data_IF_692551502228
#
_entry.id   IF_692551502228
#
_cell.length_a   1.000
_cell.length_b   1.000
_cell.length_c   1.000
_cell.angle_alpha   90.00
_cell.angle_beta   90.00
_cell.angle_gamma   90.00
#
_symmetry.space_group_name_H-M   'P 1'
#
loop_
_entity.id
_entity.type
_entity.pdbx_description
1 polymer ?
#
# COMPACT_ATOMS: atom_id res chain seq x y z
N UNK A 1 4.53 -6.86 -6.00
CA UNK A 1 4.59 -5.42 -6.46
C UNK A 1 5.72 -4.67 -5.40
N UNK A 2 6.97 -4.50 -4.99
CA UNK A 2 7.64 -3.66 -4.48
C UNK A 2 7.00 -1.90 -4.25
N UNK A 3 6.88 -1.53 -3.16
CA UNK A 3 6.77 0.00 -2.73
C UNK A 3 7.76 0.40 -1.54
N UNK A 4 7.72 1.93 -1.50
CA UNK A 4 8.16 1.94 -0.04
C UNK A 4 7.22 2.73 0.84
N UNK A 5 6.76 2.88 2.26
CA UNK A 5 5.40 3.62 2.67
C UNK A 5 6.34 4.92 3.16
N UNK A 6 5.54 5.83 2.84
CA UNK A 6 6.38 7.23 2.84
C UNK A 6 5.24 8.37 3.88
N UNK A 7 4.21 7.53 4.66
CA UNK A 7 3.54 8.51 5.36
C UNK A 7 2.31 7.64 5.71
N UNK A 8 1.33 7.71 6.76
CA UNK A 8 0.51 7.33 7.30
C UNK A 8 -0.07 8.39 7.95
N UNK A 9 -1.76 8.28 7.86
CA UNK A 9 -2.81 8.86 8.54
C UNK A 9 -4.00 7.85 9.19
N UNK A 10 -4.61 8.30 10.06
CA UNK A 10 -5.90 7.09 10.91
C UNK A 10 -6.68 8.58 11.53
N UNK A 11 -7.92 8.10 10.89
CA UNK A 11 -9.28 8.83 11.28
C UNK A 11 -10.54 7.86 11.68
N UNK A 12 -11.04 8.64 12.53
CA UNK A 12 -12.27 7.76 12.43
C UNK A 12 -13.47 8.25 11.73
N UNK A 13 -14.22 7.43 10.73
CA UNK A 13 -15.50 7.79 9.90
C UNK A 13 -16.92 8.31 10.66
N UNK A 14 -17.25 9.23 10.11
CA UNK A 14 -18.75 9.54 10.56
C UNK A 14 -19.72 8.12 10.98
N UNK A 15 -19.40 7.02 10.76
CA UNK A 15 -19.87 5.60 11.20
C UNK A 15 -19.13 4.98 12.53
N UNK A 16 -17.95 6.01 12.90
CA UNK A 16 -17.88 5.24 13.94
C UNK A 16 -16.52 4.65 13.94
N UNK A 17 -16.36 4.18 12.61
CA UNK A 17 -15.32 3.27 12.12
C UNK A 17 -14.11 3.91 11.86
N UNK A 18 -12.64 3.05 12.43
CA UNK A 18 -11.05 3.84 11.89
C UNK A 18 -11.14 3.20 10.63
N UNK A 19 -10.48 4.46 10.17
CA UNK A 19 -9.75 4.16 8.75
C UNK A 19 -8.39 4.71 8.82
N UNK A 20 -7.47 3.76 8.26
CA UNK A 20 -5.88 4.00 8.01
C UNK A 20 -5.66 4.44 6.44
N UNK A 21 -5.25 4.91 6.40
CA UNK A 21 -4.44 5.51 5.09
C UNK A 21 -2.73 5.28 4.80
N UNK A 22 -2.30 4.59 4.31
CA UNK A 22 -1.15 4.23 3.31
C UNK A 22 -0.52 4.86 2.27
N UNK A 23 0.31 6.10 2.46
CA UNK A 23 1.11 6.33 1.16
C UNK A 23 2.29 5.70 1.05
N UNK A 24 2.41 5.11 -0.52
CA UNK A 24 3.55 4.08 -0.72
C UNK A 24 3.69 4.96 -2.11
N UNK A 25 4.64 4.83 -2.03
CA UNK A 25 5.71 5.09 -3.41
C UNK A 25 5.99 4.01 -4.02
N UNK A 26 5.33 3.53 -5.51
CA UNK A 26 5.92 2.91 -6.23
C UNK A 26 6.53 2.81 -7.31
N UNK A 27 7.52 2.02 -7.56
CA UNK A 27 7.94 1.87 -8.61
C UNK A 27 7.87 1.08 -9.56
N UNK A 28 7.12 1.73 -11.01
CA UNK A 28 7.09 0.69 -11.54
C UNK A 28 8.34 0.89 -12.35
N UNK A 29 8.86 -0.70 -12.25
CA UNK A 29 9.87 -1.08 -13.19
C UNK A 29 9.27 -1.64 -14.18
N UNK A 30 9.76 -1.67 -15.51
CA UNK A 30 9.52 -2.36 -16.97
C UNK A 30 9.58 -3.69 -16.74
N UNK A 31 8.32 -4.13 -17.23
CA UNK A 31 8.02 -5.24 -17.61
C UNK A 31 7.53 -5.58 -19.25
N UNK A 32 8.77 -5.41 -19.79
CA UNK A 32 8.36 -5.59 -21.38
C UNK A 32 7.32 -5.10 -22.34
N UNK A 33 8.06 -3.75 -22.39
CA UNK A 33 7.48 -2.79 -23.15
C UNK A 33 6.11 -1.56 -23.30
N UNK A 34 6.21 -0.97 -22.07
CA UNK A 34 5.43 0.10 -22.15
C UNK A 34 6.22 1.03 -21.00
N UNK A 35 6.37 2.11 -21.44
CA UNK A 35 7.36 3.55 -21.08
C UNK A 35 6.15 3.62 -19.60
N UNK A 36 6.45 3.58 -18.91
CA UNK A 36 6.71 4.38 -17.81
C UNK A 36 7.76 4.62 -16.56
N UNK A 37 8.02 5.68 -17.01
CA UNK A 37 9.72 6.43 -15.95
C UNK A 37 8.70 6.98 -15.24
N UNK A 38 9.03 6.79 -13.68
CA UNK A 38 8.09 7.67 -12.59
C UNK A 38 7.83 6.55 -11.52
N UNK A 39 8.04 7.80 -10.19
CA UNK A 39 7.72 7.20 -8.93
C UNK A 39 6.69 7.99 -9.02
N UNK A 40 5.47 7.36 -8.21
CA UNK A 40 3.83 7.73 -8.06
C UNK A 40 3.73 7.49 -6.38
N UNK A 41 2.77 8.20 -5.77
CA UNK A 41 3.13 8.25 -4.24
C UNK A 41 1.16 7.47 -4.83
N UNK A 42 1.02 6.32 -4.17
CA UNK A 42 -0.60 5.58 -4.55
C UNK A 42 -1.01 5.53 -2.92
N UNK A 43 -1.98 5.82 -2.72
CA UNK A 43 -2.71 6.21 -1.51
C UNK A 43 -3.76 4.15 -1.29
N UNK A 44 -3.09 4.04 -0.24
CA UNK A 44 -4.72 2.72 -0.20
C UNK A 44 -5.22 2.98 1.46
N UNK A 45 -6.24 2.92 1.06
CA UNK A 45 -7.71 2.81 2.43
C UNK A 45 -8.12 1.38 2.91
N UNK A 46 -7.78 1.36 3.71
CA UNK A 46 -8.29 -0.18 4.85
C UNK A 46 -8.79 0.22 6.08
N UNK A 47 -9.53 -0.62 6.78
CA UNK A 47 -10.04 -0.46 7.68
C UNK A 47 -9.39 -1.28 9.17
N UNK A 48 -7.80 -1.95 8.63
CA UNK A 48 -7.05 -2.80 9.19
C UNK A 48 -5.81 -2.11 9.52
N UNK A 49 -5.14 -1.82 10.47
CA UNK A 49 -4.06 -1.34 10.79
C UNK A 49 -2.95 -2.27 10.73
N UNK A 50 -1.42 -1.90 9.50
CA UNK A 50 -0.37 -2.96 9.63
C UNK A 50 0.61 -2.28 10.59
N UNK A 51 1.43 -3.14 10.85
CA UNK A 51 2.73 -2.87 11.78
C UNK A 51 3.91 -2.15 10.43
N UNK A 52 3.74 -0.98 9.99
CA UNK A 52 4.61 -0.77 9.17
C UNK A 52 5.12 0.54 9.42
N UNK A 53 6.42 1.17 9.40
CA UNK A 53 7.29 2.09 9.61
C UNK A 53 7.34 3.13 8.07
N UNK A 54 7.32 4.08 8.20
CA UNK A 54 7.97 4.83 6.91
C UNK A 54 9.10 4.81 6.58
N UNK A 55 9.57 4.59 5.28
CA UNK A 55 10.93 3.73 4.69
C UNK A 55 11.10 2.34 4.86
N UNK A 56 10.19 1.93 5.48
CA UNK A 56 9.85 0.33 5.31
C UNK A 56 9.81 -0.34 3.70
N UNK A 57 10.64 -1.14 2.93
CA UNK A 57 10.74 -1.76 2.13
C UNK A 57 9.01 -2.66 2.16
N UNK A 58 8.08 -2.80 1.42
CA UNK A 58 7.00 -3.39 1.62
C UNK A 58 5.95 -4.20 0.31
N UNK A 59 5.98 -5.45 0.44
CA UNK A 59 4.98 -5.88 -0.72
C UNK A 59 3.52 -5.97 -0.51
N UNK A 60 2.90 -5.43 -1.49
CA UNK A 60 1.56 -4.96 -1.09
C UNK A 60 0.03 -6.79 -1.52
N UNK A 61 -0.20 -6.66 -1.23
CA UNK A 61 -1.48 -7.83 -0.72
C UNK A 61 -2.77 -7.72 -1.25
N UNK A 62 -3.68 -7.91 -2.55
CA UNK A 62 -4.97 -7.09 -2.17
C UNK A 62 -5.92 -8.70 -2.77
N UNK A 63 -7.33 -8.34 -2.16
CA UNK A 63 -7.94 -9.32 -2.19
C UNK A 63 -9.07 -8.96 -2.53
N UNK A 64 -10.06 -9.70 -3.46
CA UNK A 64 -11.09 -9.38 -3.91
C UNK A 64 -12.31 -9.22 -3.04
N UNK A 65 -13.41 -8.08 -2.89
CA UNK A 65 -14.28 -7.71 -2.09
C UNK A 65 -15.77 -8.72 -2.75
N UNK A 66 -16.49 -8.45 -2.05
CA UNK A 66 -18.30 -8.72 -2.64
C UNK A 66 -18.71 -7.96 -3.31
N UNK A 67 -17.93 -6.66 -3.94
CA UNK A 67 -18.39 -5.99 -5.27
C UNK A 67 -17.44 -6.01 -6.41
N UNK A 68 -16.69 -7.33 -6.10
CA UNK A 68 -15.34 -7.15 -7.39
C UNK A 68 -14.35 -6.36 -7.62
N UNK A 69 -13.84 -5.60 -6.47
CA UNK A 69 -13.12 -4.92 -6.48
C UNK A 69 -12.00 -5.30 -5.84
N UNK A 70 -10.65 -4.90 -6.34
CA UNK A 70 -9.84 -5.57 -5.09
C UNK A 70 -9.41 -4.53 -4.42
N UNK A 71 -9.02 -5.05 -3.00
CA UNK A 71 -8.93 -4.33 -1.37
C UNK A 71 -7.89 -4.34 -1.11
N UNK A 72 -6.85 -3.50 -0.20
CA UNK A 72 -5.65 -3.81 0.20
C UNK A 72 -5.80 -5.12 1.32
N UNK A 73 -5.36 -5.64 1.31
CA UNK A 73 -5.36 -7.01 2.20
C UNK A 73 -4.39 -7.07 3.73
N UNK A 74 -3.23 -7.16 2.81
CA UNK A 74 -1.79 -6.94 3.52
C UNK A 74 -0.90 -6.33 3.11
N UNK A 75 0.20 -5.82 4.10
CA UNK A 75 1.32 -4.89 3.79
C UNK A 75 2.59 -6.34 4.36
N UNK A 76 3.46 -6.70 3.62
CA UNK A 76 4.48 -7.22 3.94
C UNK A 76 5.79 -6.94 4.15
N UNK A 77 6.46 -5.99 5.53
CA UNK A 77 7.46 -5.90 5.35
C UNK A 77 8.75 -6.69 4.66
N UNK A 78 9.29 -6.44 3.61
CA UNK A 78 10.46 -7.11 3.09
C UNK A 78 11.47 -6.59 3.94
N UNK A 79 12.37 -7.28 4.84
CA UNK A 79 13.23 -7.55 5.69
C UNK A 79 14.64 -7.61 4.76
N UNK A 80 15.42 -6.52 4.66
CA UNK A 80 16.65 -6.56 4.42
C UNK A 80 17.44 -8.01 4.23
N UNK A 81 17.75 -9.14 3.67
CA UNK A 81 18.82 -10.17 4.02
C UNK A 81 19.78 -9.18 4.05
N UNK A 82 20.61 -9.44 5.33
CA UNK A 82 22.19 -9.43 5.69
C UNK A 82 23.11 -9.80 4.98
#
# INVERSE_FOLDING_TARGET
MQGVVTGYKHFVGKDGRPWFVYNVIKNFSDVGKALCVGMEVAQYWCNTQFDVQPNDKVELTFEPNGSGRAVLSNITVLKKEG
#
